data_IF_871591752039
#
_entry.id   IF_871591752039
#
_cell.length_a   1.000
_cell.length_b   1.000
_cell.length_c   1.000
_cell.angle_alpha   90.00
_cell.angle_beta   90.00
_cell.angle_gamma   90.00
#
_symmetry.space_group_name_H-M   'P 1'
#
loop_
_entity.id
_entity.type
_entity.pdbx_description
1 polymer ?
#
# COMPACT_ATOMS: atom_id res chain seq x y z
N UNK A 1 -12.15 -5.15 20.88
CA UNK A 1 -12.36 -5.55 19.94
C UNK A 1 -10.69 -4.97 19.16
N UNK A 2 -10.78 -5.02 17.82
CA UNK A 2 -9.09 -5.30 16.90
C UNK A 2 -8.48 -5.83 17.59
N UNK A 3 -7.27 -6.06 17.06
CA UNK A 3 -5.91 -6.81 16.97
C UNK A 3 -4.56 -6.42 17.66
N UNK A 4 -4.34 -7.18 18.24
CA UNK A 4 -2.75 -6.29 18.95
C UNK A 4 -1.67 -6.37 17.49
N UNK A 5 -0.63 -5.63 17.57
CA UNK A 5 0.28 -5.05 16.45
C UNK A 5 1.43 -6.34 16.31
N UNK A 6 1.74 -6.83 17.49
CA UNK A 6 2.72 -7.90 17.60
C UNK A 6 2.00 -8.56 19.11
N UNK A 7 3.10 -9.86 18.96
CA UNK A 7 3.15 -10.92 20.35
C UNK A 7 4.13 -11.62 20.26
N UNK A 8 4.48 -11.92 21.40
CA UNK A 8 6.06 -13.10 21.34
C UNK A 8 5.18 -14.06 21.13
N UNK A 9 6.33 -15.08 21.12
CA UNK A 9 6.43 -16.67 21.06
C UNK A 9 5.82 -17.52 21.67
N UNK A 10 4.67 -16.64 23.21
CA UNK A 10 3.78 -17.11 23.95
C UNK A 10 2.72 -16.30 23.51
N UNK A 11 2.51 -16.01 22.65
CA UNK A 11 1.00 -14.75 22.61
C UNK A 11 0.80 -14.06 23.10
N UNK A 12 1.74 -13.27 23.85
CA UNK A 12 1.40 -12.31 25.14
C UNK A 12 2.54 -10.96 24.57
N UNK A 13 1.20 -9.65 24.77
CA UNK A 13 1.78 -8.12 24.85
C UNK A 13 3.21 -8.35 24.73
N UNK A 14 4.25 -7.61 24.11
CA UNK A 14 5.72 -7.10 24.70
C UNK A 14 5.15 -5.74 24.99
N UNK A 15 5.82 -5.29 25.64
CA UNK A 15 6.69 -4.07 26.05
C UNK A 15 7.19 -2.90 24.68
N UNK A 16 7.67 -4.10 23.69
CA UNK A 16 7.76 -3.23 22.75
C UNK A 16 6.64 -3.41 21.50
N UNK A 17 5.83 -4.35 21.44
CA UNK A 17 4.62 -4.30 20.68
C UNK A 17 3.56 -3.37 21.25
N UNK A 18 3.52 -3.25 23.06
CA UNK A 18 2.38 -2.79 23.59
C UNK A 18 0.75 -3.76 23.42
N UNK A 19 -0.29 -2.85 23.85
CA UNK A 19 -1.36 -2.68 23.98
C UNK A 19 -2.30 -2.08 22.97
N UNK A 20 -1.84 -0.83 22.16
CA UNK A 20 -2.24 -0.22 21.40
C UNK A 20 -2.56 -0.85 19.88
N UNK A 21 -3.30 -0.13 19.30
CA UNK A 21 -4.27 -0.34 18.06
C UNK A 21 -4.05 0.55 17.11
N UNK A 22 -3.09 0.04 15.84
CA UNK A 22 -2.03 0.63 15.04
C UNK A 22 -3.39 0.03 13.93
N UNK A 23 -3.86 1.65 12.53
CA UNK A 23 -4.54 1.40 11.93
C UNK A 23 -4.31 0.41 10.85
N UNK A 24 -2.99 0.82 10.55
CA UNK A 24 -2.44 0.26 9.66
C UNK A 24 -2.23 -1.71 9.58
N UNK A 25 -2.23 -1.79 10.71
CA UNK A 25 -2.12 -3.29 11.02
C UNK A 25 -3.28 -3.94 11.02
N UNK A 26 -4.27 -3.21 12.31
CA UNK A 26 -5.84 -3.62 12.17
C UNK A 26 -6.01 -3.27 10.48
N UNK A 27 -6.06 -2.63 9.50
CA UNK A 27 -6.75 -2.59 7.77
C UNK A 27 -5.72 -4.27 7.66
N UNK A 28 -4.62 -4.56 7.73
CA UNK A 28 -4.17 -5.92 6.81
C UNK A 28 -4.30 -7.17 7.60
N UNK A 29 -5.21 -6.98 8.99
CA UNK A 29 -5.60 -8.20 9.39
C UNK A 29 -7.34 -8.65 9.10
N UNK A 30 -8.19 -6.75 8.94
CA UNK A 30 -9.21 -7.20 8.49
C UNK A 30 -9.08 -7.50 6.58
N UNK A 31 -8.03 -7.27 5.82
CA UNK A 31 -7.76 -7.91 4.53
C UNK A 31 -7.79 -9.33 4.80
N UNK A 32 -6.89 -9.64 5.21
CA UNK A 32 -6.51 -11.34 5.41
C UNK A 32 -7.64 -12.03 5.97
N UNK A 33 -8.45 -11.51 6.92
CA UNK A 33 -9.77 -11.96 6.98
C UNK A 33 -11.00 -12.10 5.50
N UNK A 34 -10.72 -11.06 5.39
CA UNK A 34 -11.74 -10.69 4.13
C UNK A 34 -11.02 -12.05 2.77
N UNK A 35 -9.80 -11.59 2.65
CA UNK A 35 -9.47 -12.84 1.28
C UNK A 35 -9.59 -14.11 2.27
N UNK A 36 -9.05 -14.70 3.25
CA UNK A 36 -9.42 -16.21 3.79
C UNK A 36 -10.66 -16.02 3.19
N UNK A 37 -11.65 -15.41 3.60
CA UNK A 37 -13.21 -15.69 3.56
C UNK A 37 -13.66 -15.82 1.85
N UNK A 38 -13.20 -14.97 1.35
CA UNK A 38 -13.04 -15.21 -0.20
C UNK A 38 -12.67 -16.59 -1.20
N UNK A 39 -11.50 -17.19 -0.40
CA UNK A 39 -11.26 -18.23 -1.13
C UNK A 39 -11.31 -19.68 -0.29
N UNK A 40 -11.95 -19.55 0.61
CA UNK A 40 -12.58 -20.82 2.03
C UNK A 40 -14.06 -20.96 1.72
N UNK A 41 -14.53 -19.63 1.14
CA UNK A 41 -16.26 -18.96 1.85
C UNK A 41 -16.28 -19.48 3.42
N UNK A 42 -15.50 -19.69 4.25
CA UNK A 42 -15.78 -19.95 5.84
C UNK A 42 -16.46 -18.77 6.42
N UNK A 43 -17.81 -19.18 6.88
CA UNK A 43 -18.48 -17.80 7.79
C UNK A 43 -17.66 -16.87 8.82
N UNK A 44 -16.77 -17.72 9.58
CA UNK A 44 -16.00 -17.48 10.84
C UNK A 44 -14.93 -16.13 10.36
N UNK A 45 -14.39 -16.26 9.02
CA UNK A 45 -13.69 -15.60 8.46
C UNK A 45 -13.99 -14.26 8.08
N UNK A 46 -15.53 -14.46 7.50
CA UNK A 46 -16.17 -13.68 7.24
C UNK A 46 -16.81 -12.56 8.39
N UNK A 47 -16.93 -13.76 9.61
CA UNK A 47 -17.62 -12.68 10.93
C UNK A 47 -16.15 -12.00 11.34
N UNK A 48 -15.06 -12.48 11.23
CA UNK A 48 -13.66 -11.74 11.89
C UNK A 48 -13.60 -10.45 11.04
N UNK A 49 -13.83 -11.08 10.06
CA UNK A 49 -13.67 -9.34 8.74
C UNK A 49 -14.36 -8.18 8.72
N UNK A 50 -15.91 -8.94 9.09
CA UNK A 50 -17.33 -7.67 9.84
C UNK A 50 -16.54 -7.27 11.20
N UNK A 51 -16.17 -8.20 11.98
CA UNK A 51 -15.76 -7.54 12.82
C UNK A 51 -14.55 -6.55 13.13
N UNK A 52 -13.45 -6.62 12.77
CA UNK A 52 -12.69 -5.77 12.15
C UNK A 52 -13.16 -4.47 11.97
N UNK A 53 -13.37 -4.53 10.67
CA UNK A 53 -14.34 -3.46 9.90
C UNK A 53 -15.31 -2.60 11.06
N UNK A 54 -16.62 -3.18 11.59
CA UNK A 54 -16.86 -2.54 12.71
C UNK A 54 -16.43 -1.85 13.93
N UNK A 55 -15.37 -2.68 14.21
CA UNK A 55 -14.52 -2.21 15.51
C UNK A 55 -13.83 -0.72 14.96
N UNK A 56 -12.70 -0.96 13.80
CA UNK A 56 -12.30 0.42 12.77
C UNK A 56 -12.74 1.46 12.71
N UNK A 57 -14.31 0.97 11.96
CA UNK A 57 -14.85 2.36 11.71
C UNK A 57 -16.08 2.98 12.98
N UNK A 58 -16.24 2.23 14.10
CA UNK A 58 -16.87 2.91 15.39
C UNK A 58 -16.02 3.74 15.95
N UNK A 59 -14.64 3.35 16.01
CA UNK A 59 -13.34 3.99 17.14
C UNK A 59 -12.84 4.69 16.37
N UNK A 60 -12.00 4.67 14.78
CA UNK A 60 -11.01 5.07 14.02
C UNK A 60 -11.77 6.03 13.02
N UNK A 61 -12.82 6.29 12.61
CA UNK A 61 -13.48 6.93 11.50
C UNK A 61 -13.43 8.37 12.45
N UNK A 62 -13.02 9.37 11.49
CA UNK A 62 -13.26 10.71 11.94
C UNK A 62 -14.07 11.38 11.59
N UNK A 63 -14.99 12.05 11.79
CA UNK A 63 -17.02 12.12 11.59
C UNK A 63 -16.59 13.56 10.81
N UNK A 64 -15.72 14.24 11.14
CA UNK A 64 -15.64 16.00 11.58
C UNK A 64 -14.51 15.87 10.04
N UNK A 65 -13.85 15.33 10.09
CA UNK A 65 -12.44 15.91 8.54
C UNK A 65 -12.68 14.56 7.77
N UNK A 66 -13.29 13.43 7.82
CA UNK A 66 -13.30 12.11 7.17
C UNK A 66 -12.06 11.67 6.83
N UNK A 67 -11.98 10.15 6.86
CA UNK A 67 -10.53 9.20 6.78
C UNK A 67 -10.81 8.77 8.18
N UNK A 68 -9.36 8.42 8.91
CA UNK A 68 -9.51 8.00 9.62
C UNK A 68 -8.29 8.03 10.64
N UNK A 69 -8.06 8.02 11.86
CA UNK A 69 -7.36 8.35 13.04
C UNK A 69 -6.10 7.23 13.03
N UNK A 70 -4.93 7.51 13.35
CA UNK A 70 -3.58 6.18 12.69
C UNK A 70 -3.53 5.24 14.18
N UNK A 71 -3.68 6.05 15.10
CA UNK A 71 -3.28 5.13 16.45
C UNK A 71 -4.35 5.30 17.75
N UNK A 72 -4.77 4.64 18.18
CA UNK A 72 -5.68 4.16 19.35
C UNK A 72 -5.17 3.63 20.14
N UNK A 73 -6.04 3.60 21.46
CA UNK A 73 -5.68 2.92 22.89
C UNK A 73 -6.19 1.29 22.87
N UNK A 74 -6.13 0.51 23.47
CA UNK A 74 -6.61 -0.66 23.65
C UNK A 74 -8.54 -0.94 23.48
N UNK A 75 -9.03 0.54 24.46
CA UNK A 75 -10.23 0.64 24.72
C UNK A 75 -11.10 1.48 22.96
N UNK A 76 -10.16 1.71 22.13
CA UNK A 76 -10.71 2.25 20.63
C UNK A 76 -10.91 3.77 21.03
N UNK A 77 -9.83 4.08 22.16
CA UNK A 77 -9.87 5.84 22.20
C UNK A 77 -8.86 6.58 20.93
N UNK A 78 -9.08 7.62 20.34
CA UNK A 78 -7.74 8.32 19.76
C UNK A 78 -7.01 8.91 20.12
N UNK A 79 -5.56 8.37 20.31
CA UNK A 79 -4.25 8.84 20.22
C UNK A 79 -3.90 10.24 19.75
N UNK A 80 -3.97 10.83 20.76
CA UNK A 80 -3.85 12.80 21.02
C UNK A 80 -1.80 12.46 20.20
N UNK A 81 -1.59 13.41 19.90
CA UNK A 81 -0.03 13.84 19.51
C UNK A 81 0.99 14.68 20.36
N UNK A 82 1.95 13.67 21.18
CA UNK A 82 2.16 14.23 22.43
C UNK A 82 3.64 15.09 21.23
N UNK A 83 3.19 16.41 22.45
CA UNK A 83 4.14 17.77 21.18
C UNK A 83 5.61 17.55 22.13
N UNK A 84 5.83 16.88 23.15
CA UNK A 84 7.32 16.81 23.34
C UNK A 84 8.03 15.07 22.70
N UNK A 85 6.85 14.63 21.80
CA UNK A 85 7.38 13.11 21.39
C UNK A 85 8.42 14.20 20.30
N UNK A 86 9.17 13.54 19.81
CA UNK A 86 10.20 13.17 18.64
C UNK A 86 9.81 12.05 17.66
N UNK A 87 9.60 12.68 16.11
CA UNK A 87 9.68 11.18 15.44
C UNK A 87 8.59 10.25 15.97
N UNK A 88 8.72 9.38 15.05
CA UNK A 88 7.58 8.04 15.10
C UNK A 88 7.75 7.04 16.14
N UNK A 89 7.03 7.02 17.14
CA UNK A 89 6.84 6.84 18.63
C UNK A 89 5.93 5.31 18.87
N UNK A 90 5.72 4.98 17.51
CA UNK A 90 4.47 3.18 17.61
C UNK A 90 5.74 2.44 17.01
N UNK A 91 5.15 1.34 17.20
CA UNK A 91 6.31 0.27 17.15
C UNK A 91 6.41 -0.27 15.07
N UNK A 92 5.30 0.34 14.38
CA UNK A 92 4.99 0.60 13.06
C UNK A 92 5.76 1.54 12.52
N UNK A 93 6.20 2.41 13.58
CA UNK A 93 6.66 3.65 12.83
C UNK A 93 5.52 5.14 12.74
N UNK A 94 4.73 4.84 12.86
CA UNK A 94 3.82 5.88 12.66
C UNK A 94 3.66 6.82 13.49
N UNK A 95 3.08 8.21 13.26
CA UNK A 95 3.46 9.48 14.49
C UNK A 95 1.90 9.51 14.83
N UNK A 96 2.43 9.67 16.31
CA UNK A 96 0.54 9.63 16.92
C UNK A 96 0.06 10.76 16.94
N UNK A 97 -1.60 11.10 16.42
CA UNK A 97 -2.26 12.55 16.20
C UNK A 97 -2.25 12.80 14.86
N UNK A 98 -1.59 12.28 14.24
CA UNK A 98 -1.61 12.24 12.65
C UNK A 98 -2.47 11.54 11.56
N UNK A 99 -2.76 11.53 10.50
CA UNK A 99 -2.86 10.72 9.73
C UNK A 99 -1.91 10.59 8.51
N UNK A 100 -2.08 9.21 7.93
CA UNK A 100 -0.80 9.08 7.47
C UNK A 100 -1.34 8.42 5.55
N UNK A 101 -0.35 8.86 4.55
CA UNK A 101 -1.06 8.39 3.35
C UNK A 101 -0.94 6.63 3.33
N UNK A 102 -0.09 6.18 4.09
CA UNK A 102 0.51 4.55 4.27
C UNK A 102 -1.08 3.85 4.68
N UNK A 103 -1.24 4.32 5.97
CA UNK A 103 -2.79 3.81 6.20
C UNK A 103 -3.70 4.03 5.99
N UNK A 104 -4.33 5.15 4.91
CA UNK A 104 -5.06 5.37 4.07
C UNK A 104 -5.15 4.60 2.64
N UNK A 105 -4.26 4.32 2.71
CA UNK A 105 -4.22 3.45 0.90
C UNK A 105 -4.38 2.21 1.30
N UNK A 106 -3.80 1.23 2.44
CA UNK A 106 -4.01 0.06 3.17
C UNK A 106 -5.64 -0.17 3.55
N UNK A 107 -6.17 1.02 4.11
CA UNK A 107 -7.13 1.29 4.30
C UNK A 107 -8.48 1.09 3.18
N UNK A 108 -7.81 1.65 2.05
CA UNK A 108 -8.59 1.68 0.61
C UNK A 108 -8.71 0.17 0.03
N UNK A 109 -7.28 -0.34 0.20
CA UNK A 109 -7.02 -1.93 -0.28
C UNK A 109 -7.82 -2.71 0.36
N UNK A 110 -7.94 -2.91 1.92
CA UNK A 110 -9.04 -3.73 2.65
C UNK A 110 -10.20 -3.46 2.73
N UNK A 111 -11.11 -2.18 2.45
CA UNK A 111 -12.51 -2.47 2.42
C UNK A 111 -12.35 -2.01 1.03
N UNK A 112 -12.06 -2.47 -0.26
CA UNK A 112 -12.11 -3.08 -1.30
C UNK A 112 -12.39 -4.29 -1.12
N UNK A 113 -11.24 -5.36 -0.47
CA UNK A 113 -11.35 -6.36 -0.56
C UNK A 113 -12.46 -6.93 0.45
N UNK A 114 -12.93 -5.98 1.40
CA UNK A 114 -14.33 -6.66 2.05
C UNK A 114 -15.12 -6.69 1.42
N UNK A 115 -15.38 -5.66 0.75
CA UNK A 115 -16.68 -5.09 0.02
C UNK A 115 -17.39 -5.88 -1.33
N UNK A 116 -15.92 -6.74 -1.58
CA UNK A 116 -15.98 -7.73 -2.31
C UNK A 116 -16.86 -9.19 -2.30
N UNK A 117 -16.64 -9.98 -1.05
CA UNK A 117 -17.11 -10.04 -0.07
C UNK A 117 -18.34 -9.86 0.53
N UNK A 118 -18.77 -8.93 1.01
CA UNK A 118 -19.77 -8.31 1.74
C UNK A 118 -19.97 -7.11 1.80
N UNK A 119 -21.52 -7.07 0.30
CA UNK A 119 -21.83 -5.85 0.17
C UNK A 119 -22.52 -4.77 0.69
N UNK A 120 -21.81 -4.69 2.00
CA UNK A 120 -22.41 -4.00 2.83
C UNK A 120 -22.73 -2.19 2.54
N UNK A 121 -23.75 -1.45 2.99
CA UNK A 121 -24.06 -0.13 2.62
C UNK A 121 -22.75 0.74 2.92
N UNK A 122 -22.68 0.73 4.52
CA UNK A 122 -21.40 1.25 5.21
C UNK A 122 -19.96 1.19 4.44
N UNK A 123 -19.84 -0.10 4.21
CA UNK A 123 -18.59 -0.58 3.66
C UNK A 123 -18.22 0.24 2.53
N UNK A 124 -19.59 0.40 1.77
CA UNK A 124 -19.55 1.03 0.73
C UNK A 124 -19.11 2.53 0.86
N UNK A 125 -19.99 3.33 1.46
CA UNK A 125 -19.82 4.58 1.37
C UNK A 125 -18.71 5.01 1.97
N UNK A 126 -17.57 4.01 2.78
CA UNK A 126 -16.32 4.26 3.88
C UNK A 126 -15.50 4.18 2.42
N UNK A 127 -15.72 3.01 1.77
CA UNK A 127 -14.51 3.05 0.25
C UNK A 127 -14.88 4.30 -0.73
N UNK A 128 -16.26 4.80 -0.94
CA UNK A 128 -16.27 5.79 -1.61
C UNK A 128 -15.38 7.04 -1.06
N UNK A 129 -15.54 7.41 0.38
CA UNK A 129 -14.91 8.18 1.20
C UNK A 129 -13.26 7.97 1.23
N UNK A 130 -12.57 6.49 1.44
CA UNK A 130 -11.26 6.58 1.02
C UNK A 130 -10.61 7.21 -0.31
N UNK A 131 -11.34 6.44 -1.47
CA UNK A 131 -10.61 6.59 -2.62
C UNK A 131 -11.05 8.41 -2.82
N UNK A 132 -11.76 9.07 -2.20
CA UNK A 132 -11.86 10.48 -3.26
C UNK A 132 -11.06 10.92 -1.80
N UNK A 133 -10.48 10.82 -0.49
CA UNK A 133 -9.59 11.31 0.14
C UNK A 133 -7.98 10.77 -0.06
N UNK A 134 -7.48 9.78 -1.34
CA UNK A 134 -6.39 9.13 -1.79
C UNK A 134 -6.76 10.04 -2.63
N UNK A 135 -7.72 10.35 -3.70
CA UNK A 135 -7.38 10.67 -4.70
C UNK A 135 -7.50 12.18 -4.89
N UNK A 136 -7.79 12.92 -3.90
CA UNK A 136 -8.12 14.69 -3.73
C UNK A 136 -7.12 15.06 -2.80
N UNK A 137 -6.90 14.18 -2.14
CA UNK A 137 -6.27 14.88 -0.79
C UNK A 137 -4.64 14.15 -0.39
N UNK A 138 -4.48 13.21 -0.52
CA UNK A 138 -3.07 12.64 -0.29
C UNK A 138 -2.59 12.68 -1.71
N UNK A 139 -2.77 12.47 -3.00
CA UNK A 139 -1.98 12.35 -4.22
C UNK A 139 -2.34 14.12 -4.60
N UNK A 140 -1.33 14.70 -5.23
CA UNK A 140 -1.30 16.08 -5.43
C UNK A 140 -0.22 15.96 -6.79
N UNK A 141 -0.60 17.09 -7.60
CA UNK A 141 0.12 17.60 -8.81
C UNK A 141 1.54 17.69 -8.06
N UNK A 142 2.61 16.74 -9.05
CA UNK A 142 2.51 16.54 -10.41
C UNK A 142 2.21 15.27 -10.66
N UNK A 143 2.07 14.20 -9.96
CA UNK A 143 1.58 12.87 -9.60
C UNK A 143 2.90 12.18 -8.63
N UNK A 144 2.39 13.06 -6.81
CA UNK A 144 3.17 12.57 -5.67
C UNK A 144 2.60 12.29 -4.50
N UNK A 145 2.82 11.88 -3.71
CA UNK A 145 1.92 11.81 -2.24
C UNK A 145 2.93 12.68 -0.87
N UNK A 146 1.65 13.66 -0.76
CA UNK A 146 2.01 14.01 0.65
C UNK A 146 1.98 12.84 1.81
N UNK A 147 2.77 12.27 2.78
CA UNK A 147 3.32 11.28 3.75
C UNK A 147 2.49 11.22 4.53
N UNK A 148 1.99 12.06 5.70
CA UNK A 148 1.90 12.38 6.62
C UNK A 148 0.72 13.75 6.51
N UNK A 149 -0.47 13.97 7.55
CA UNK A 149 -1.30 15.51 7.59
C UNK A 149 -1.40 14.90 9.15
N UNK A 150 -2.24 16.25 9.55
CA UNK A 150 -2.51 16.95 10.39
C UNK A 150 -4.20 16.17 10.21
N UNK A 151 -5.02 16.07 11.59
CA UNK A 151 -5.95 15.35 11.47
C UNK A 151 -7.25 16.05 10.38
N UNK A 152 -7.02 17.44 10.12
CA UNK A 152 -7.52 18.24 9.30
C UNK A 152 -6.99 18.72 8.14
N UNK A 153 -6.42 17.28 7.72
CA UNK A 153 -5.72 17.29 6.42
C UNK A 153 -4.82 18.04 5.54
N UNK A 154 -4.02 18.68 6.88
CA UNK A 154 -2.87 19.50 5.95
C UNK A 154 -1.30 18.99 5.97
N UNK A 155 -1.21 18.74 4.80
CA UNK A 155 0.23 18.18 4.17
C UNK A 155 1.63 18.70 5.26
N UNK A 156 2.01 17.39 5.98
CA UNK A 156 3.13 18.03 6.36
C UNK A 156 4.58 17.91 5.67
N UNK A 157 5.60 18.58 5.21
CA UNK A 157 6.76 18.22 4.54
C UNK A 157 7.56 17.18 4.47
N UNK A 158 7.76 16.35 3.84
CA UNK A 158 8.18 15.08 3.37
C UNK A 158 8.96 14.66 2.06
N UNK A 159 9.67 13.36 1.88
CA UNK A 159 10.17 13.56 0.48
C UNK A 159 8.78 12.56 0.41
N UNK A 160 8.85 12.03 -1.19
CA UNK A 160 7.89 11.24 -1.94
C UNK A 160 8.53 9.77 -2.35
N UNK A 161 7.62 8.70 -2.03
CA UNK A 161 8.04 7.21 -1.82
C UNK A 161 7.38 6.47 -3.52
N UNK A 162 8.15 6.31 -4.06
CA UNK A 162 8.00 5.87 -5.45
C UNK A 162 7.06 4.53 -5.62
N UNK A 163 7.13 3.57 -4.58
CA UNK A 163 6.49 2.47 -4.33
C UNK A 163 5.37 2.80 -3.81
N UNK A 164 5.01 3.58 -2.92
CA UNK A 164 3.41 3.85 -2.70
C UNK A 164 2.88 4.48 -3.89
N UNK A 165 3.35 5.58 -4.91
CA UNK A 165 2.91 6.01 -6.18
C UNK A 165 2.47 5.43 -6.79
N UNK A 166 3.23 4.13 -7.26
CA UNK A 166 2.68 3.28 -8.20
C UNK A 166 1.68 2.03 -7.87
N UNK A 167 1.79 2.25 -6.57
CA UNK A 167 0.74 1.17 -5.85
C UNK A 167 -0.24 2.04 -5.43
N UNK A 168 -0.56 3.02 -4.79
CA UNK A 168 -1.64 3.82 -5.03
C UNK A 168 -2.50 3.88 -6.28
N UNK A 169 -1.79 3.72 -7.23
CA UNK A 169 -2.33 4.01 -9.12
C UNK A 169 -3.23 2.85 -9.09
N UNK A 170 -3.18 1.81 -9.44
CA UNK A 170 -3.91 0.70 -9.16
C UNK A 170 -4.97 0.86 -8.23
N UNK A 171 -4.33 0.71 -6.99
CA UNK A 171 -5.46 0.47 -5.77
C UNK A 171 -6.52 1.50 -6.23
N UNK A 172 -6.46 2.65 -6.16
CA UNK A 172 -8.02 3.54 -6.62
C UNK A 172 -8.46 2.82 -7.96
N UNK A 173 -8.24 2.63 -8.99
CA UNK A 173 -9.03 1.87 -9.87
C UNK A 173 -9.65 0.48 -9.81
N UNK A 174 -8.67 -0.45 -9.07
CA UNK A 174 -9.28 -1.46 -8.56
C UNK A 174 -10.90 -1.18 -7.31
N UNK A 175 -10.24 -0.18 -6.74
CA UNK A 175 -11.74 0.30 -5.27
C UNK A 175 -12.45 0.14 -6.75
N UNK A 176 -12.37 1.51 -8.10
CA UNK A 176 -13.56 1.64 -8.52
C UNK A 176 -14.46 0.52 -9.52
N UNK A 177 -13.35 0.04 -9.73
CA UNK A 177 -13.76 -1.88 -10.47
C UNK A 177 -14.88 -2.80 -9.31
N UNK A 178 -14.50 -2.77 -8.03
CA UNK A 178 -15.11 -2.84 -6.79
C UNK A 178 -16.38 -2.34 -6.76
N UNK A 179 -16.52 -1.24 -6.60
CA UNK A 179 -17.36 -0.42 -6.67
C UNK A 179 -18.65 -0.34 -7.52
N UNK A 180 -18.12 -1.37 -8.61
CA UNK A 180 -18.72 -1.35 -9.53
C UNK A 180 -19.21 -0.50 -10.59
N UNK A 181 -18.52 1.00 -10.44
CA UNK A 181 -18.35 2.23 -11.56
C UNK A 181 -17.35 2.40 -12.32
N UNK A 182 -18.00 3.16 -13.49
CA UNK A 182 -16.43 3.38 -14.58
C UNK A 182 -15.80 4.39 -13.60
N UNK A 183 -14.60 3.76 -14.65
CA UNK A 183 -13.36 4.85 -13.95
C UNK A 183 -13.56 6.17 -14.58
N UNK A 184 -13.35 7.35 -13.18
CA UNK A 184 -13.87 8.52 -13.15
C UNK A 184 -12.44 8.95 -14.24
N UNK A 185 -12.27 9.54 -14.93
CA UNK A 185 -11.36 10.26 -15.73
C UNK A 185 -10.52 11.29 -14.86
N UNK A 186 -10.63 11.86 -13.65
CA UNK A 186 -9.90 12.32 -12.43
C UNK A 186 -9.35 11.09 -11.96
N UNK A 187 -9.20 9.86 -11.22
CA UNK A 187 -8.83 8.98 -10.75
C UNK A 187 -8.00 8.50 -12.04
N UNK A 188 -8.10 8.19 -13.22
CA UNK A 188 -7.32 7.38 -14.23
C UNK A 188 -6.01 8.43 -14.48
N UNK A 189 -6.54 9.51 -14.54
CA UNK A 189 -5.51 10.75 -14.91
C UNK A 189 -4.74 10.73 -13.43
N UNK A 190 -5.01 10.66 -12.36
CA UNK A 190 -4.30 10.71 -10.86
C UNK A 190 -3.31 8.98 -11.42
N UNK A 191 -4.10 8.24 -11.71
CA UNK A 191 -2.80 7.10 -11.71
C UNK A 191 -1.62 7.35 -12.38
N UNK A 192 -2.45 7.74 -13.62
CA UNK A 192 -1.27 7.79 -14.80
C UNK A 192 0.05 9.03 -14.53
N UNK A 193 -0.70 10.06 -13.64
CA UNK A 193 0.10 10.82 -13.27
C UNK A 193 1.65 10.38 -12.05
N UNK A 194 0.96 9.66 -11.33
CA UNK A 194 1.94 8.87 -9.98
C UNK A 194 3.13 8.01 -11.09
N UNK A 195 2.35 6.77 -12.03
CA UNK A 195 3.39 6.08 -12.27
C UNK A 195 4.24 7.07 -13.40
N UNK A 196 4.03 7.50 -14.31
CA UNK A 196 4.65 8.65 -15.37
C UNK A 196 5.93 9.25 -14.38
N UNK A 197 5.61 9.91 -13.36
CA UNK A 197 6.21 10.49 -12.42
C UNK A 197 7.15 9.57 -11.36
N UNK A 198 6.64 8.16 -11.10
CA UNK A 198 7.94 7.55 -10.58
C UNK A 198 8.65 7.28 -11.84
N UNK A 199 8.42 6.64 -13.26
CA UNK A 199 8.90 6.97 -14.13
C UNK A 199 10.28 7.70 -14.30
N UNK A 200 9.94 9.10 -14.11
CA UNK A 200 10.49 9.87 -14.60
C UNK A 200 11.96 10.73 -13.32
N UNK A 201 11.30 10.58 -12.32
CA UNK A 201 12.47 10.88 -10.95
C UNK A 201 12.98 9.67 -10.00
N UNK A 202 12.08 8.32 -10.11
CA UNK A 202 12.56 7.48 -9.20
C UNK A 202 12.99 6.04 -10.17
N UNK A 203 13.37 5.93 -11.56
CA UNK A 203 13.47 5.12 -12.06
C UNK A 203 15.36 4.84 -12.38
N UNK A 204 15.59 3.78 -11.97
CA UNK A 204 17.02 3.68 -12.81
C UNK A 204 17.06 2.74 -14.03
N UNK A 205 17.07 3.90 -14.96
CA UNK A 205 17.75 3.58 -16.24
C UNK A 205 18.70 2.74 -16.83
N UNK A 206 19.44 2.35 -15.78
CA UNK A 206 20.86 1.52 -16.33
C UNK A 206 20.39 0.32 -16.03
N UNK A 207 19.66 -0.64 -14.66
CA UNK A 207 19.56 -1.82 -14.49
C UNK A 207 18.43 -1.86 -14.48
N UNK A 208 17.11 -0.73 -14.54
CA UNK A 208 15.71 -1.03 -14.11
C UNK A 208 15.41 -1.03 -12.78
N UNK A 209 13.60 -0.91 -12.22
CA UNK A 209 13.68 -0.84 -11.25
C UNK A 209 13.34 0.30 -10.41
N UNK A 210 12.67 0.38 -9.47
CA UNK A 210 12.25 1.65 -8.90
C UNK A 210 13.14 1.90 -7.72
N UNK A 211 13.75 3.22 -7.43
CA UNK A 211 14.27 3.84 -6.20
C UNK A 211 13.43 3.86 -5.08
N UNK A 212 13.45 4.07 -3.79
CA UNK A 212 12.82 3.97 -3.05
C UNK A 212 12.20 4.98 -2.31
N UNK A 213 12.81 6.20 -2.63
CA UNK A 213 12.80 7.69 -2.41
C UNK A 213 13.17 8.72 -2.58
N UNK A 214 12.26 9.81 -2.93
CA UNK A 214 13.33 10.97 -3.03
C UNK A 214 12.47 12.54 -3.23
N UNK A 215 13.15 13.47 -3.67
CA UNK A 215 12.62 14.99 -3.80
C UNK A 215 10.94 14.87 -4.93
N UNK A 216 9.82 15.65 -4.73
CA UNK A 216 8.97 15.64 -5.71
C UNK A 216 9.69 16.00 -7.28
N UNK A 217 10.56 16.36 -7.14
CA UNK A 217 11.37 17.46 -8.28
C UNK A 217 12.46 17.53 -8.44
N UNK A 218 13.41 16.25 -7.61
CA UNK A 218 15.18 16.13 -7.76
C UNK A 218 15.27 15.60 -8.02
N UNK A 219 16.51 14.87 -7.56
CA UNK A 219 17.17 13.17 -7.52
C UNK A 219 16.55 12.07 -6.54
N UNK A 220 16.34 11.08 -6.81
CA UNK A 220 16.34 9.82 -5.95
C UNK A 220 17.37 10.21 -4.98
N UNK A 221 16.60 10.31 -3.72
CA UNK A 221 17.53 10.65 -2.38
C UNK A 221 18.12 9.10 -1.93
N UNK A 222 17.49 8.56 -1.99
CA UNK A 222 17.32 6.62 -1.40
C UNK A 222 17.09 5.82 -2.89
N UNK A 223 18.81 5.21 -3.65
CA UNK A 223 19.02 4.44 -4.38
C UNK A 223 18.83 3.03 -4.47
N UNK A 224 18.38 3.09 -3.00
CA UNK A 224 18.16 1.14 -3.16
C UNK A 224 16.88 0.71 -3.39
N UNK A 225 16.51 -0.83 -3.77
CA UNK A 225 15.55 -1.64 -4.63
C UNK A 225 15.27 -2.13 -3.42
N UNK A 226 14.22 -1.40 -2.64
CA UNK A 226 13.34 -2.67 -1.96
C UNK A 226 12.19 -3.28 -2.46
N UNK A 227 12.06 -4.42 -2.40
CA UNK A 227 11.79 -5.83 -3.27
C UNK A 227 10.16 -5.50 -3.09
N UNK A 228 8.81 -5.14 -1.91
CA UNK A 228 7.99 -4.46 -2.03
C UNK A 228 7.34 -3.28 -3.60
N UNK A 229 8.57 -2.31 -3.30
CA UNK A 229 8.66 -1.29 -4.09
C UNK A 229 8.80 -1.81 -5.86
N UNK A 230 9.26 -3.34 -6.04
CA UNK A 230 9.28 -3.29 -7.22
C UNK A 230 8.28 -4.07 -7.67
N UNK A 231 8.02 -5.10 -6.97
CA UNK A 231 6.68 -6.39 -6.85
C UNK A 231 5.61 -5.19 -7.29
N UNK A 232 5.37 -4.22 -7.06
CA UNK A 232 4.22 -2.95 -7.19
C UNK A 232 4.43 -2.37 -7.94
N UNK A 233 5.61 -1.78 -8.38
CA UNK A 233 5.72 -1.48 -9.86
C UNK A 233 5.32 -2.23 -10.95
N UNK A 234 6.00 -3.46 -11.08
CA UNK A 234 5.50 -4.62 -11.50
C UNK A 234 4.19 -4.76 -12.08
N UNK A 235 3.28 -4.53 -11.15
CA UNK A 235 1.96 -4.90 -11.53
C UNK A 235 1.29 -3.81 -11.74
N UNK A 236 1.61 -2.54 -11.58
CA UNK A 236 1.71 -1.14 -12.00
C UNK A 236 1.59 -0.95 -13.49
N UNK A 237 2.93 -0.93 -13.63
CA UNK A 237 3.49 -1.18 -14.92
C UNK A 237 2.97 -1.96 -16.14
N UNK A 238 2.35 -3.12 -16.23
CA UNK A 238 1.60 -3.72 -16.61
C UNK A 238 -0.07 -3.39 -17.13
N UNK A 239 -0.42 -2.83 -15.74
CA UNK A 239 -1.83 -2.51 -16.10
C UNK A 239 -1.64 -1.16 -16.21
N UNK A 240 -0.73 0.07 -16.67
CA UNK A 240 -0.70 1.02 -17.19
C UNK A 240 -0.61 0.45 -18.77
N UNK A 241 0.65 -0.79 -19.20
CA UNK A 241 0.61 -1.01 -20.82
C UNK A 241 -0.99 -1.19 -21.13
N UNK A 242 -1.76 -2.23 -20.33
CA UNK A 242 -3.27 -2.59 -20.83
C UNK A 242 -3.79 -1.21 -21.04
N UNK A 243 -3.97 -0.26 -20.65
CA UNK A 243 -4.68 0.91 -20.42
C UNK A 243 -4.23 2.18 -21.78
N UNK A 244 -2.72 2.34 -22.15
CA UNK A 244 -2.12 2.95 -22.63
C UNK A 244 -1.43 2.62 -23.69
N UNK A 245 -0.43 1.18 -23.77
CA UNK A 245 0.08 0.79 -24.46
C UNK A 245 0.04 0.84 -25.84
N UNK A 246 -0.83 1.06 -26.60
CA UNK A 246 -1.32 2.03 -27.85
C UNK A 246 -0.88 3.10 -28.25
N UNK A 247 -0.78 3.80 -26.61
CA UNK A 247 0.02 5.48 -27.27
C UNK A 247 1.25 5.48 -26.70
N UNK A 248 2.08 4.00 -26.19
CA UNK A 248 3.35 4.40 -25.42
C UNK A 248 4.07 3.26 -25.33
N UNK A 249 4.56 2.69 -25.72
CA UNK A 249 5.42 1.44 -25.28
C UNK A 249 6.57 1.69 -23.80
N UNK A 250 6.62 2.81 -23.14
CA UNK A 250 6.89 3.11 -22.33
C UNK A 250 7.00 2.01 -20.68
N UNK A 251 5.57 1.69 -20.48
CA UNK A 251 5.62 1.28 -19.23
C UNK A 251 5.77 -0.29 -19.80
N UNK A 252 5.69 -0.77 -20.99
CA UNK A 252 6.10 -2.46 -21.62
C UNK A 252 7.45 -2.45 -21.24
N UNK A 253 8.18 -1.66 -21.76
CA UNK A 253 9.63 -1.49 -21.97
C UNK A 253 10.23 -1.23 -20.21
N UNK A 254 9.73 -0.75 -19.67
CA UNK A 254 9.66 -0.52 -17.94
C UNK A 254 9.45 -1.67 -17.52
N UNK A 255 8.36 -2.70 -17.93
CA UNK A 255 7.67 -3.81 -17.35
C UNK A 255 9.04 -5.13 -17.33
N UNK A 256 9.76 -4.94 -18.73
CA UNK A 256 10.05 -6.59 -19.33
C UNK A 256 11.89 -6.05 -18.52
N UNK A 257 12.27 -4.88 -18.77
CA UNK A 257 13.61 -4.22 -17.74
C UNK A 257 13.47 -4.35 -16.08
N UNK A 258 12.39 -4.13 -15.41
CA UNK A 258 11.72 -4.75 -14.25
C UNK A 258 12.14 -6.25 -13.72
N UNK A 259 11.28 -6.53 -14.50
CA UNK A 259 11.14 -8.20 -13.85
C UNK A 259 12.66 -8.82 -14.79
N UNK A 260 13.34 -8.15 -15.40
CA UNK A 260 14.96 -8.82 -15.85
C UNK A 260 15.25 -8.17 -14.17
N UNK A 261 15.66 -7.30 -14.16
CA UNK A 261 15.90 -6.48 -12.75
C UNK A 261 15.70 -7.45 -11.45
N UNK A 262 14.31 -7.96 -10.83
CA UNK A 262 13.81 -8.88 -10.16
C UNK A 262 14.54 -10.07 -10.40
N UNK A 263 14.46 -10.61 -11.84
CA UNK A 263 14.99 -12.07 -11.70
C UNK A 263 16.36 -12.05 -11.56
N UNK A 264 17.63 -11.22 -12.22
CA UNK A 264 18.94 -11.60 -12.21
C UNK A 264 19.67 -11.11 -10.55
N UNK A 265 18.57 -10.30 -9.82
CA UNK A 265 19.12 -9.30 -8.72
C UNK A 265 18.68 -9.49 -7.35
N UNK A 266 17.30 -9.47 -7.64
CA UNK A 266 16.51 -9.78 -6.56
C UNK A 266 16.10 -11.20 -6.06
N UNK A 267 15.74 -11.99 -7.44
CA UNK A 267 15.71 -13.42 -6.64
C UNK A 267 16.61 -14.07 -6.25
N UNK A 268 16.87 -14.86 -5.14
CA UNK A 268 17.77 -15.45 -4.85
C UNK A 268 18.00 -16.91 -5.29
N UNK A 269 18.87 -16.80 -5.89
CA UNK A 269 18.95 -17.98 -6.76
C UNK A 269 20.01 -19.05 -5.88
N UNK A 270 20.26 -19.08 -4.70
CA UNK A 270 20.78 -20.38 -3.83
C UNK A 270 19.87 -20.58 -2.22
N UNK A 271 18.99 -19.64 -1.99
CA UNK A 271 18.18 -20.09 -0.62
C UNK A 271 16.20 -19.59 -1.50
N UNK A 272 16.07 -19.12 -2.78
CA UNK A 272 15.33 -18.92 -3.15
C UNK A 272 14.44 -17.81 -2.57
N UNK A 273 13.28 -17.33 -2.87
CA UNK A 273 12.45 -16.39 -2.13
C UNK A 273 13.35 -14.79 -2.49
N UNK A 274 13.27 -13.78 -2.35
CA UNK A 274 13.25 -12.44 -2.79
C UNK A 274 14.26 -11.81 -1.47
N UNK A 275 15.23 -11.37 -2.09
CA UNK A 275 15.81 -10.74 -1.10
C UNK A 275 14.94 -9.38 -0.79
N UNK A 276 15.23 -8.35 0.25
CA UNK A 276 14.75 -7.61 1.01
C UNK A 276 14.90 -6.21 0.45
N UNK A 277 16.40 -6.03 0.36
CA UNK A 277 16.72 -5.10 -0.40
C UNK A 277 17.80 -5.09 -1.55
N UNK A 278 18.43 -4.45 -2.58
CA UNK A 278 19.20 -4.78 -3.49
C UNK A 278 19.63 -3.51 -3.36
N UNK A 279 21.11 -2.80 -3.44
CA UNK A 279 22.06 -2.25 -3.48
C UNK A 279 21.84 -1.54 -4.85
N UNK A 280 22.08 -0.13 -5.15
CA UNK A 280 22.86 0.60 -6.23
C UNK A 280 23.65 -0.20 -7.19
N UNK A 281 23.88 -1.09 -7.11
CA UNK A 281 25.20 -1.94 -7.71
C UNK A 281 25.03 -3.01 -7.87
N UNK A 282 23.15 -3.63 -8.09
CA UNK A 282 22.79 -4.81 -8.05
C UNK A 282 23.28 -5.65 -6.98
N UNK A 283 23.70 -5.50 -5.63
CA UNK A 283 23.99 -6.80 -5.01
C UNK A 283 22.97 -6.49 -3.67
N UNK A 284 22.69 -7.98 -2.92
CA UNK A 284 21.65 -8.06 -2.10
C UNK A 284 22.56 -7.68 -0.73
N UNK A 285 21.88 -6.60 0.04
CA UNK A 285 22.57 -5.64 1.30
C UNK A 285 22.39 -6.94 2.45
N UNK A 286 21.06 -7.63 2.64
CA UNK A 286 21.08 -8.57 3.71
C UNK A 286 20.11 -9.80 3.21
N UNK A 287 20.40 -11.17 3.35
CA UNK A 287 19.76 -11.99 3.27
C UNK A 287 18.53 -12.54 3.70
N UNK A 288 18.12 -11.66 4.47
CA UNK A 288 16.64 -11.36 5.46
C UNK A 288 15.51 -11.70 4.52
N UNK A 289 14.45 -12.76 4.57
CA UNK A 289 13.49 -13.26 3.79
C UNK A 289 12.31 -12.81 4.51
N UNK A 290 12.64 -12.87 5.69
CA UNK A 290 11.11 -12.56 6.50
C UNK A 290 11.34 -11.67 7.84
N UNK A 291 10.48 -11.18 8.07
CA UNK A 291 10.66 -9.59 9.17
C UNK A 291 9.64 -8.86 9.41
N UNK A 292 9.37 -8.23 10.31
CA UNK A 292 8.14 -7.70 10.75
C UNK A 292 7.46 -6.80 9.61
N UNK A 293 8.09 -6.09 8.86
CA UNK A 293 8.30 -5.39 7.53
C UNK A 293 7.62 -5.91 6.19
N UNK A 294 8.67 -7.78 6.37
CA UNK A 294 8.78 -8.58 5.22
C UNK A 294 8.05 -9.90 5.43
N UNK A 295 6.51 -9.83 4.53
CA UNK A 295 6.17 -11.37 4.45
C UNK A 295 6.01 -11.54 2.85
N UNK A 296 5.19 -12.39 2.69
CA UNK A 296 4.83 -12.96 1.25
C UNK A 296 3.86 -12.16 0.42
N UNK A 297 3.25 -11.42 0.66
CA UNK A 297 2.11 -10.70 0.51
C UNK A 297 2.06 -9.97 -0.78
N UNK A 298 3.61 -8.57 -0.97
CA UNK A 298 3.64 -7.87 -2.46
C UNK A 298 4.00 -8.93 -3.44
N UNK A 299 4.70 -9.48 -3.18
CA UNK A 299 5.33 -10.48 -4.14
C UNK A 299 4.45 -11.63 -4.53
N UNK A 300 3.94 -12.20 -3.82
CA UNK A 300 2.45 -13.33 -4.16
C UNK A 300 1.34 -12.77 -4.89
N UNK A 301 0.91 -11.41 -4.68
CA UNK A 301 0.09 -10.96 -5.26
C UNK A 301 0.03 -9.86 -6.32
N UNK A 302 1.80 -9.13 -6.42
CA UNK A 302 1.90 -9.11 -7.65
C UNK A 302 2.00 -10.00 -9.00
N UNK A 303 2.45 -10.86 -8.57
CA UNK A 303 2.95 -12.34 -9.23
C UNK A 303 1.16 -12.83 -10.21
N UNK A 304 0.64 -12.89 -8.89
CA UNK A 304 -0.86 -13.61 -9.11
C UNK A 304 -1.53 -12.37 -10.17
N UNK A 305 -1.41 -11.46 -10.00
CA UNK A 305 -2.11 -10.20 -10.94
C UNK A 305 -1.17 -10.03 -12.07
N UNK A 306 -0.05 -10.17 -12.52
CA UNK A 306 0.70 -10.16 -13.62
C UNK A 306 0.65 -11.16 -14.37
N UNK A 307 0.34 -12.25 -13.71
CA UNK A 307 0.82 -13.53 -14.82
C UNK A 307 -1.11 -13.78 -15.11
N UNK A 308 -2.29 -12.96 -14.36
CA UNK A 308 -3.72 -12.99 -15.15
C UNK A 308 -3.71 -11.87 -16.06
N UNK A 309 -3.15 -10.92 -16.24
CA UNK A 309 -2.50 -9.79 -17.20
C UNK A 309 -2.12 -10.70 -18.23
N UNK A 310 -0.85 -11.12 -18.02
CA UNK A 310 -0.45 -11.79 -18.89
C UNK A 310 -1.04 -12.72 -19.78
N UNK A 311 -1.98 -13.59 -19.60
CA UNK A 311 -2.65 -14.45 -19.78
C UNK A 311 -3.67 -13.41 -20.61
N UNK A 312 -4.51 -12.53 -20.32
CA UNK A 312 -5.74 -11.64 -21.15
C UNK A 312 -4.37 -11.22 -21.89
N UNK A 313 -3.84 -10.96 -22.23
CA UNK A 313 -2.54 -10.16 -22.84
C UNK A 313 -1.94 -10.88 -24.50
N UNK A 314 -1.60 -12.21 -24.13
CA UNK A 314 -2.03 -13.36 -25.33
C UNK A 314 -2.53 -13.86 -25.96
N UNK A 315 -3.95 -13.36 -25.49
CA UNK A 315 -5.13 -14.00 -26.09
C UNK A 315 -5.27 -13.09 -27.25
N UNK A 316 -5.26 -11.63 -27.22
CA UNK A 316 -5.40 -10.76 -27.95
C UNK A 316 -4.69 -10.42 -29.33
#
# INVERSE_FOLDING_TARGET
>A
GGFYWGVDDHGQVSSFYTDRKELYGESFAMYGAAAASQATSDPKALLLAQNAFRWIDTHAHDPRNGGYFEVLTREGKVMEADATASGSNSPGGFFIGYKSMNTHIHLLESFSQLYEVWKDDTVRKRLEELLTIVRDKICVQPGVMNLYFTNDWRPLPDHDSYGHDVETAYLMLEAEDVLGVTHDPRTERMARMLVDHALAYGWDNHMGGFYEEGTTFGKAEDKRKEWWVQFEGLNSLLLMHEKYGKQTSVYFDAFLKQWQFISEHQIDPEFHGVYQVVGPDGTAENSTKGQIWKAAYHDGRALLNVKARLKKLAEQ
#
